data_IF_379714585681
#
_entry.id   IF_379714585681
#
_cell.length_a   1.000
_cell.length_b   1.000
_cell.length_c   1.000
_cell.angle_alpha   90.00
_cell.angle_beta   90.00
_cell.angle_gamma   90.00
#
_symmetry.space_group_name_H-M   'P 1'
#
loop_
_entity.id
_entity.type
_entity.pdbx_description
1 polymer ?
#
# COMPACT_ATOMS: atom_id res chain seq x y z
N UNK A 1 4.56 -0.65 27.52
CA UNK A 1 5.95 0.54 27.83
C UNK A 1 6.12 1.50 27.41
N UNK A 2 5.93 3.07 27.46
CA UNK A 2 5.62 3.74 26.07
C UNK A 2 6.86 4.29 25.73
N UNK A 3 6.63 4.21 24.10
CA UNK A 3 8.49 4.81 23.56
C UNK A 3 8.12 4.59 21.85
N UNK A 4 8.65 4.71 21.05
CA UNK A 4 9.11 4.50 19.93
C UNK A 4 9.54 3.00 19.25
N UNK A 5 8.23 2.51 18.58
CA UNK A 5 9.37 1.16 18.16
C UNK A 5 8.54 0.61 16.81
N UNK A 6 9.73 0.15 15.82
CA UNK A 6 9.56 0.13 14.36
C UNK A 6 8.95 -1.25 14.54
N UNK A 7 7.78 -1.29 13.76
CA UNK A 7 6.65 -2.29 13.68
C UNK A 7 5.88 -2.44 12.27
N UNK A 8 5.51 -3.80 11.72
CA UNK A 8 5.14 -3.68 10.55
C UNK A 8 3.03 -4.04 10.89
N UNK A 9 2.72 -3.26 10.31
CA UNK A 9 1.30 -3.01 10.37
C UNK A 9 0.05 -4.28 9.75
N UNK A 10 -0.22 -5.13 10.66
CA UNK A 10 -1.27 -6.21 9.70
C UNK A 10 -2.56 -5.50 10.17
N UNK A 11 -3.38 -5.73 9.33
CA UNK A 11 -4.88 -6.13 9.64
C UNK A 11 -5.66 -6.93 8.88
N UNK A 12 -6.59 -7.78 9.64
CA UNK A 12 -6.77 -9.21 9.27
C UNK A 12 -6.40 -9.77 8.34
N UNK A 13 -4.81 -10.24 9.20
CA UNK A 13 -3.59 -11.42 8.75
C UNK A 13 -3.17 -10.85 7.25
N UNK A 14 -2.89 -9.01 6.24
CA UNK A 14 -2.96 -8.54 5.78
C UNK A 14 -1.84 -8.00 6.07
N UNK A 15 -0.31 -7.62 5.48
CA UNK A 15 0.21 -7.16 5.73
C UNK A 15 0.45 -5.65 4.90
N UNK A 16 -0.12 -4.39 5.39
CA UNK A 16 -0.56 -2.92 4.81
C UNK A 16 0.56 -1.98 5.02
N UNK A 17 1.31 -2.44 5.76
CA UNK A 17 2.58 -1.67 5.95
C UNK A 17 3.63 -2.63 6.43
N UNK A 18 4.87 -2.49 5.59
CA UNK A 18 6.30 -3.41 5.80
C UNK A 18 6.57 -2.80 7.35
N UNK A 19 7.16 -1.68 7.43
CA UNK A 19 7.59 -0.88 8.58
C UNK A 19 7.13 0.78 8.51
N UNK A 20 7.18 0.59 9.89
CA UNK A 20 6.85 1.86 10.35
C UNK A 20 6.97 2.15 12.02
N UNK A 21 7.21 3.08 12.12
CA UNK A 21 7.82 3.92 13.16
C UNK A 21 6.50 4.15 14.30
N UNK A 22 5.75 3.71 15.87
CA UNK A 22 4.65 3.35 16.16
C UNK A 22 5.42 3.87 17.37
N UNK A 23 4.36 4.86 17.74
CA UNK A 23 4.30 5.46 19.25
C UNK A 23 3.75 4.49 20.00
N UNK A 24 4.28 4.49 21.29
CA UNK A 24 2.77 3.97 22.56
C UNK A 24 2.85 5.34 23.83
N UNK A 25 1.83 5.74 23.99
CA UNK A 25 2.23 6.66 24.92
C UNK A 25 0.78 6.09 25.94
N UNK A 26 1.59 6.61 27.00
CA UNK A 26 0.79 6.50 28.55
C UNK A 26 -1.15 7.10 28.76
N UNK A 27 -1.88 6.84 28.61
CA UNK A 27 -2.92 6.72 28.69
C UNK A 27 -4.10 6.75 30.02
N UNK A 28 -4.52 7.47 30.96
CA UNK A 28 -5.33 6.49 32.20
C UNK A 28 -6.24 6.11 31.76
N UNK A 29 -6.49 4.76 32.52
CA UNK A 29 -7.93 4.51 31.59
C UNK A 29 -8.34 4.09 33.68
N UNK A 30 -9.34 4.75 34.49
CA UNK A 30 -9.70 4.87 35.46
C UNK A 30 -8.22 4.82 36.05
N UNK A 31 -8.18 4.61 37.11
CA UNK A 31 -7.11 4.35 38.82
C UNK A 31 -5.76 3.63 37.98
N UNK A 32 -6.05 3.12 36.41
CA UNK A 32 -4.18 2.47 35.82
C UNK A 32 -4.13 3.48 34.97
N UNK A 33 -3.04 3.70 34.79
CA UNK A 33 -2.05 3.55 33.62
C UNK A 33 -1.40 2.98 32.41
N UNK A 34 -2.63 3.11 31.36
CA UNK A 34 -2.17 1.42 30.10
C UNK A 34 -1.27 2.28 29.39
N UNK A 35 -0.54 1.40 28.70
CA UNK A 35 0.47 2.13 27.49
C UNK A 35 -0.63 1.87 26.20
N UNK A 36 -0.83 3.14 25.63
CA UNK A 36 -2.17 2.61 24.55
C UNK A 36 -1.14 2.72 23.14
N UNK A 37 -1.56 2.48 21.64
CA UNK A 37 -0.48 2.07 20.74
C UNK A 37 -1.40 3.63 19.94
N UNK A 38 -0.41 4.59 19.50
CA UNK A 38 -1.21 5.60 18.83
C UNK A 38 -0.85 5.23 17.23
N UNK A 39 -1.76 5.26 16.83
CA UNK A 39 -1.99 5.03 15.32
C UNK A 39 -2.29 6.56 14.91
N UNK A 40 -1.31 7.35 13.94
CA UNK A 40 -1.39 8.64 13.15
C UNK A 40 -3.00 8.86 12.33
N UNK A 41 -3.40 9.61 12.40
CA UNK A 41 -4.43 10.01 11.19
C UNK A 41 -4.10 9.91 9.98
N UNK A 42 -2.89 9.88 9.77
CA UNK A 42 -2.54 9.46 8.07
C UNK A 42 -2.44 8.10 7.88
N UNK A 43 -1.48 7.05 9.16
CA UNK A 43 -1.96 5.63 9.27
C UNK A 43 -3.29 5.56 8.96
N UNK A 44 -4.27 5.82 9.58
CA UNK A 44 -5.39 5.32 10.33
C UNK A 44 -6.26 5.69 8.06
N UNK A 45 -5.53 6.48 7.65
CA UNK A 45 -6.77 6.68 6.37
C UNK A 45 -5.52 5.75 5.16
N UNK A 46 -4.94 5.06 5.57
CA UNK A 46 -4.19 3.78 4.59
C UNK A 46 -4.80 2.55 5.13
N UNK A 47 -5.69 2.00 6.24
CA UNK A 47 -6.40 1.41 6.80
C UNK A 47 -7.44 0.89 5.53
N UNK A 48 -8.01 1.28 5.00
CA UNK A 48 -9.55 1.28 4.20
C UNK A 48 -10.40 0.89 4.85
N UNK A 49 -10.94 2.50 5.84
CA UNK A 49 -11.70 2.70 6.77
C UNK A 49 -13.15 2.98 5.89
N UNK A 50 -14.54 2.48 5.93
CA UNK A 50 -15.77 3.00 5.09
C UNK A 50 -15.88 4.86 6.03
N UNK A 51 -16.08 5.59 4.80
CA UNK A 51 -16.38 6.62 5.39
C UNK A 51 -17.36 7.29 6.39
N UNK A 52 -18.28 6.10 6.96
CA UNK A 52 -19.10 6.47 7.89
C UNK A 52 -18.04 5.74 9.51
N UNK A 53 -17.16 4.64 8.96
CA UNK A 53 -16.46 4.46 10.01
C UNK A 53 -15.08 5.58 10.56
N UNK A 54 -14.34 6.02 9.27
CA UNK A 54 -13.72 7.46 9.78
C UNK A 54 -14.43 8.34 10.38
N UNK A 55 -15.53 9.16 10.30
CA UNK A 55 -16.33 10.01 11.06
C UNK A 55 -16.67 9.69 12.19
N UNK A 56 -16.79 8.33 12.51
CA UNK A 56 -17.01 7.78 14.29
C UNK A 56 -15.36 7.57 14.50
N UNK A 57 -14.45 7.51 14.57
CA UNK A 57 -13.11 7.62 15.01
C UNK A 57 -12.85 9.30 15.38
N UNK A 58 -12.41 9.44 16.78
CA UNK A 58 -12.17 10.38 17.38
C UNK A 58 -10.61 10.26 17.54
N UNK A 59 -10.21 11.63 18.02
CA UNK A 59 -9.00 11.73 17.93
C UNK A 59 -8.46 12.14 19.57
N UNK A 60 -7.12 11.73 19.89
CA UNK A 60 -6.68 11.92 21.32
C UNK A 60 -4.90 12.24 21.28
N UNK A 61 -4.69 12.56 22.30
CA UNK A 61 -3.33 13.07 22.51
C UNK A 61 -3.28 13.92 21.41
N UNK A 62 -3.37 15.39 21.71
CA UNK A 62 -3.65 16.61 21.04
C UNK A 62 -3.59 16.56 19.79
N UNK A 63 -5.12 15.33 19.14
CA UNK A 63 -4.35 15.19 17.43
C UNK A 63 -3.96 14.18 16.63
N UNK A 64 -3.25 13.73 17.56
CA UNK A 64 -1.74 12.73 17.32
C UNK A 64 -1.99 11.47 16.57
N UNK A 65 -2.94 10.81 18.05
CA UNK A 65 -3.32 9.22 17.67
C UNK A 65 -5.07 9.48 17.42
N UNK A 66 -4.89 8.49 16.77
CA UNK A 66 -6.68 7.90 16.40
C UNK A 66 -7.48 6.98 17.60
N UNK A 67 -8.58 7.63 18.27
CA UNK A 67 -9.33 6.50 18.99
C UNK A 67 -10.64 5.99 18.30
N UNK A 68 -10.26 4.58 18.27
CA UNK A 68 -11.36 3.39 17.84
C UNK A 68 -12.07 2.82 18.85
N UNK A 69 -12.10 3.34 19.98
CA UNK A 69 -13.44 3.07 21.10
C UNK A 69 -14.56 3.05 20.51
N UNK A 70 -15.21 3.97 19.49
CA UNK A 70 -16.14 4.15 18.86
C UNK A 70 -16.63 2.87 18.38
N UNK A 71 -15.83 2.44 17.54
CA UNK A 71 -16.02 1.12 17.25
C UNK A 71 -15.61 -0.41 17.31
N UNK A 72 -17.08 -0.84 17.98
CA UNK A 72 -16.85 -1.86 18.50
C UNK A 72 -16.20 -3.20 17.76
N UNK A 73 -15.62 -3.56 18.40
CA UNK A 73 -14.82 -4.79 17.79
C UNK A 73 -13.54 -4.46 16.95
N UNK A 74 -13.15 -3.15 17.15
CA UNK A 74 -11.30 -3.42 16.52
C UNK A 74 -10.86 -3.61 17.87
N UNK A 75 -9.65 -4.35 17.70
CA UNK A 75 -8.41 -4.90 18.60
C UNK A 75 -7.22 -4.69 17.85
N UNK A 76 -6.66 -4.08 18.97
CA UNK A 76 -5.24 -3.87 18.34
C UNK A 76 -3.75 -4.73 19.47
N UNK A 77 -3.38 -5.64 19.02
CA UNK A 77 -2.26 -6.10 19.72
C UNK A 77 -0.92 -5.86 18.96
N UNK A 78 0.16 -5.41 19.91
CA UNK A 78 1.35 -5.68 19.78
C UNK A 78 2.44 -6.43 19.78
N UNK A 79 3.01 -7.68 19.37
CA UNK A 79 4.16 -8.25 18.99
C UNK A 79 5.37 -7.62 19.09
N UNK A 80 5.90 -7.59 19.86
CA UNK A 80 7.43 -7.25 19.78
C UNK A 80 8.91 -8.13 19.44
N UNK A 81 8.53 -9.75 20.03
CA UNK A 81 9.51 -10.37 19.28
C UNK A 81 8.82 -10.90 18.17
N UNK A 82 7.80 -10.47 17.08
CA UNK A 82 7.68 -9.89 15.68
C UNK A 82 7.69 -9.29 15.31
N UNK A 83 7.99 -7.93 15.78
CA UNK A 83 8.18 -6.94 15.25
C UNK A 83 6.90 -6.10 14.62
N UNK A 84 5.72 -6.52 15.41
CA UNK A 84 4.41 -6.73 14.51
C UNK A 84 3.01 -5.80 15.27
N UNK A 85 2.27 -5.43 14.66
CA UNK A 85 1.61 -4.56 15.41
C UNK A 85 -0.13 -5.18 14.44
N UNK A 86 -0.52 -6.35 15.14
CA UNK A 86 -1.87 -6.77 14.41
C UNK A 86 -2.68 -6.14 14.89
N UNK A 87 -4.33 -5.74 13.99
CA UNK A 87 -5.34 -4.80 14.18
C UNK A 87 -6.31 -6.00 13.59
N UNK A 88 -7.18 -6.32 14.20
CA UNK A 88 -8.37 -6.77 14.18
C UNK A 88 -9.53 -5.70 13.91
N UNK A 89 -9.75 -5.40 12.58
CA UNK A 89 -11.30 -5.18 12.50
C UNK A 89 -12.18 -5.38 12.02
N UNK A 90 -13.63 -5.18 12.64
CA UNK A 90 -14.75 -5.64 11.53
C UNK A 90 -14.92 -5.63 10.54
N UNK A 91 -15.59 -6.88 9.66
CA UNK A 91 -15.72 -6.22 8.19
C UNK A 91 -16.15 -4.97 7.62
N UNK A 92 -17.66 -4.88 8.47
CA UNK A 92 -18.41 -3.95 8.02
C UNK A 92 -18.03 -2.25 8.52
N UNK A 93 -16.75 -2.18 8.79
CA UNK A 93 -15.94 -0.97 9.06
C UNK A 93 -14.95 -0.82 8.19
N UNK A 94 -14.98 -1.48 7.29
CA UNK A 94 -13.77 -1.67 6.08
C UNK A 94 -14.25 -1.45 4.95
N UNK A 95 -13.48 -0.36 4.10
CA UNK A 95 -13.98 -0.86 2.47
C UNK A 95 -14.25 -2.04 2.10
N UNK A 96 -14.68 -2.33 0.76
CA UNK A 96 -14.76 -3.45 0.48
C UNK A 96 -13.47 -4.20 -0.51
N UNK A 97 -12.76 -4.99 -0.42
CA UNK A 97 -11.74 -5.42 -0.84
C UNK A 97 -11.98 -7.27 -1.35
N UNK A 98 -11.30 -7.29 -2.59
CA UNK A 98 -10.93 -8.51 -3.12
C UNK A 98 -9.84 -8.90 -3.99
N UNK A 99 -9.66 -10.10 -3.64
CA UNK A 99 -8.64 -11.02 -3.99
C UNK A 99 -7.61 -10.46 -5.42
N UNK A 100 -8.56 -9.66 -6.38
CA UNK A 100 -8.97 -9.38 -7.69
C UNK A 100 -8.59 -7.58 -7.57
N UNK A 101 -9.14 -7.03 -6.33
CA UNK A 101 -9.43 -5.36 -6.46
C UNK A 101 -8.51 -4.90 -5.12
N UNK A 102 -7.96 -4.11 -5.52
CA UNK A 102 -7.73 -3.17 -4.30
C UNK A 102 -7.94 -2.02 -4.03
N UNK A 103 -8.97 -1.61 -3.26
CA UNK A 103 -9.19 -0.22 -2.99
C UNK A 103 -8.55 0.78 -3.01
N UNK A 104 -9.35 1.90 -3.64
CA UNK A 104 -8.64 2.94 -3.97
C UNK A 104 -8.27 3.78 -2.85
N UNK A 105 -8.50 3.44 -1.58
CA UNK A 105 -7.38 3.97 -0.22
C UNK A 105 -6.08 3.35 -0.11
N UNK A 106 -5.58 2.51 -0.71
CA UNK A 106 -4.29 1.68 -0.75
C UNK A 106 -3.72 2.39 -1.67
N UNK A 107 -4.33 3.00 -2.83
CA UNK A 107 -3.16 3.21 -3.82
C UNK A 107 -2.48 4.09 -3.50
N UNK A 108 -1.16 4.18 -3.69
CA UNK A 108 0.08 5.36 -4.00
C UNK A 108 -0.03 6.21 -4.83
N UNK A 109 -0.09 7.19 -4.96
CA UNK A 109 -0.04 8.84 -5.96
C UNK A 109 1.24 8.10 -6.71
N UNK A 110 2.63 7.80 -6.25
CA UNK A 110 3.71 7.58 -6.67
C UNK A 110 4.71 8.52 -6.41
N UNK A 111 5.93 8.77 -7.31
CA UNK A 111 6.98 9.69 -7.28
C UNK A 111 7.15 10.46 -8.30
N UNK A 112 6.91 11.37 -8.33
CA UNK A 112 7.07 12.27 -9.49
C UNK A 112 8.52 12.28 -10.25
N UNK A 113 8.02 12.38 -11.33
CA UNK A 113 9.25 11.40 -12.14
C UNK A 113 9.05 11.65 -13.91
N UNK A 114 10.28 11.98 -14.75
CA UNK A 114 10.51 12.05 -15.98
C UNK A 114 10.75 10.55 -17.21
N UNK A 115 9.99 9.91 -17.57
CA UNK A 115 10.56 8.44 -18.49
C UNK A 115 10.61 9.27 -20.00
N UNK A 116 11.55 8.58 -20.27
CA UNK A 116 11.72 8.76 -22.32
C UNK A 116 11.96 7.35 -22.23
N UNK A 117 11.22 7.00 -23.39
CA UNK A 117 11.51 5.61 -24.11
C UNK A 117 11.76 5.44 -25.67
N UNK A 118 12.47 4.82 -26.18
CA UNK A 118 12.58 5.34 -27.50
C UNK A 118 12.95 3.64 -28.30
N UNK A 119 12.53 3.67 -29.38
CA UNK A 119 12.74 1.86 -30.28
C UNK A 119 13.07 2.03 -31.65
N UNK A 120 13.82 1.86 -31.86
CA UNK A 120 14.44 2.23 -32.97
C UNK A 120 14.81 0.80 -33.84
N UNK A 121 13.55 0.69 -34.46
CA UNK A 121 13.76 -0.75 -35.52
C UNK A 121 14.58 -0.32 -36.88
N UNK A 122 15.65 -1.12 -37.31
CA UNK A 122 15.77 -0.61 -38.74
C UNK A 122 16.41 -1.97 -39.14
N UNK A 123 15.86 -2.41 -40.36
CA UNK A 123 16.15 -3.52 -41.30
C UNK A 123 16.14 -3.46 -42.51
N UNK A 124 17.25 -3.77 -43.08
CA UNK A 124 17.84 -3.71 -44.47
C UNK A 124 17.48 -5.07 -45.24
N UNK A 125 16.60 -5.55 -46.35
CA UNK A 125 16.79 -6.68 -47.09
C UNK A 125 17.38 -6.05 -48.37
N UNK A 126 18.35 -6.46 -49.03
CA UNK A 126 18.79 -6.77 -50.67
C UNK A 126 18.70 -7.67 -50.98
N UNK A 127 17.89 -8.09 -52.76
CA UNK A 127 18.28 -8.66 -53.05
C UNK A 127 18.80 -8.62 -54.04
N UNK A 128 19.74 -9.82 -54.62
CA UNK A 128 20.42 -9.52 -56.04
C UNK A 128 19.75 -9.79 -56.70
N UNK A 129 18.95 -8.91 -57.92
CA UNK A 129 18.99 -10.20 -59.14
C UNK A 129 19.41 -10.55 -60.26
N UNK A 130 20.17 -10.97 -60.50
CA UNK A 130 21.20 -11.49 -61.49
C UNK A 130 20.06 -11.30 -62.77
N UNK A 131 20.62 -10.78 -63.42
CA UNK A 131 19.99 -10.35 -65.12
C UNK A 131 20.90 -10.91 -65.88
N UNK A 132 20.25 -12.45 -65.80
CA UNK A 132 20.86 -13.10 -67.36
C UNK A 132 20.50 -12.35 -68.66
N UNK A 133 21.70 -11.97 -68.83
CA UNK A 133 21.57 -11.67 -70.52
C UNK A 133 21.95 -12.45 -71.76
N UNK A 134 20.15 -13.08 -72.12
CA UNK A 134 20.26 -14.16 -72.98
C UNK A 134 20.53 -13.50 -74.60
N UNK A 135 21.93 -13.79 -74.91
CA UNK A 135 22.34 -13.71 -76.32
C UNK A 135 21.88 -14.68 -77.47
N UNK A 136 20.92 -14.13 -77.51
CA UNK A 136 19.79 -14.86 -78.49
C UNK A 136 20.29 -14.00 -80.00
N UNK A 137 21.28 -14.71 -80.62
CA UNK A 137 21.53 -14.43 -82.34
C UNK A 137 21.65 -15.40 -82.71
N UNK A 138 20.43 -16.19 -83.59
CA UNK A 138 20.01 -16.85 -84.77
C UNK A 138 19.88 -16.06 -85.96
N UNK A 139 20.99 -16.33 -86.58
CA UNK A 139 20.95 -16.36 -88.60
C UNK A 139 21.85 -16.77 -89.34
N UNK A 140 21.31 -18.32 -89.34
CA UNK A 140 21.95 -18.95 -90.59
C UNK A 140 23.18 -19.31 -91.10
#
# INVERSE_FOLDING_TARGET
MPGNYQLSLIINDQNIIHETIIPFYSRKMGDKTVSEICISPKLRDKIGLTEKALNSTGLWHQGQCVDFSPLKGVKLSASMSESQLNMSIPQLYLEYSDPFWSPPSLWDNGIPGLLLDYNLLDSHIKRNTVMNEVNEWVFL
#
